data_IF_189473781533
#
_entry.id   IF_189473781533
#
_cell.length_a   1.000
_cell.length_b   1.000
_cell.length_c   1.000
_cell.angle_alpha   90.00
_cell.angle_beta   90.00
_cell.angle_gamma   90.00
#
_symmetry.space_group_name_H-M   'P 1'
#
loop_
_entity.id
_entity.type
_entity.pdbx_description
1 polymer ?
#
# COMPACT_ATOMS: atom_id res chain seq x y z
N UNK A 1 15.29 -6.67 8.05
CA UNK A 1 15.59 -7.35 9.25
C UNK A 1 15.78 -8.93 8.35
N UNK A 2 16.41 -9.37 8.03
CA UNK A 2 16.72 -10.89 7.82
C UNK A 2 17.28 -11.65 8.64
N UNK A 3 17.70 -10.98 9.97
CA UNK A 3 18.36 -11.69 11.16
C UNK A 3 18.02 -11.74 12.45
N UNK A 4 17.42 -12.23 13.65
CA UNK A 4 16.32 -11.39 14.54
C UNK A 4 17.68 -10.30 15.09
N UNK A 5 17.11 -9.49 15.93
CA UNK A 5 17.90 -8.72 16.70
C UNK A 5 18.54 -9.41 17.62
N UNK A 6 19.54 -8.84 18.62
CA UNK A 6 20.06 -9.34 19.44
C UNK A 6 19.34 -9.76 21.06
N UNK A 7 17.92 -8.75 20.91
CA UNK A 7 17.10 -8.49 21.86
C UNK A 7 15.56 -9.04 21.83
N UNK A 8 16.06 -9.67 20.97
CA UNK A 8 14.69 -10.41 20.57
C UNK A 8 14.73 -11.43 21.53
N UNK A 9 13.57 -11.65 21.94
CA UNK A 9 12.88 -13.10 22.57
C UNK A 9 13.19 -14.59 21.51
N UNK A 10 13.47 -15.61 22.35
CA UNK A 10 13.82 -17.02 22.10
C UNK A 10 12.99 -17.29 20.90
N UNK A 11 11.87 -16.89 21.72
CA UNK A 11 10.40 -17.86 20.28
C UNK A 11 10.77 -17.13 18.70
N UNK A 12 10.69 -15.40 19.05
CA UNK A 12 10.91 -14.85 17.39
C UNK A 12 11.81 -15.03 17.01
N UNK A 13 13.27 -15.31 17.20
CA UNK A 13 14.38 -15.71 17.05
C UNK A 13 14.21 -17.32 16.64
N UNK A 14 13.50 -18.10 16.72
CA UNK A 14 13.03 -19.32 16.26
C UNK A 14 12.45 -19.63 14.76
N UNK A 15 11.40 -18.48 15.35
CA UNK A 15 10.67 -18.16 14.06
C UNK A 15 11.81 -17.52 12.83
N UNK A 16 12.20 -16.77 13.06
CA UNK A 16 12.98 -16.35 12.09
C UNK A 16 14.51 -17.09 11.61
N UNK A 17 15.17 -17.78 12.24
CA UNK A 17 15.97 -18.63 11.75
C UNK A 17 15.11 -20.20 10.67
N UNK A 18 13.82 -20.09 11.46
CA UNK A 18 13.01 -21.40 10.58
C UNK A 18 12.45 -21.10 9.63
N UNK A 19 11.62 -19.60 9.68
CA UNK A 19 11.71 -19.13 8.51
C UNK A 19 12.30 -18.90 6.99
N UNK A 20 13.73 -18.62 7.86
CA UNK A 20 14.90 -18.35 6.56
C UNK A 20 15.26 -20.05 6.24
N UNK A 21 15.39 -21.19 6.87
CA UNK A 21 15.74 -22.03 6.47
C UNK A 21 14.90 -23.22 5.53
N UNK A 22 13.63 -22.63 6.09
CA UNK A 22 12.31 -23.11 4.86
C UNK A 22 12.87 -22.17 3.41
N UNK A 23 12.81 -20.84 3.79
CA UNK A 23 12.97 -20.43 2.35
C UNK A 23 14.16 -20.79 1.36
N UNK A 24 15.39 -21.09 1.82
CA UNK A 24 16.85 -21.68 1.87
C UNK A 24 15.84 -23.02 1.11
N UNK A 25 15.32 -24.15 2.17
CA UNK A 25 15.44 -24.94 1.54
C UNK A 25 14.76 -25.12 -0.02
N UNK A 26 13.46 -23.97 0.09
CA UNK A 26 12.46 -24.00 -0.78
C UNK A 26 13.67 -23.48 -2.12
N UNK A 27 14.34 -22.83 -2.02
CA UNK A 27 14.83 -21.98 -3.24
C UNK A 27 15.95 -23.26 -3.63
N UNK A 28 16.61 -23.86 -3.02
CA UNK A 28 17.35 -24.53 -3.31
C UNK A 28 17.15 -25.89 -3.98
N UNK A 29 15.52 -26.44 -3.21
CA UNK A 29 15.38 -27.54 -3.87
C UNK A 29 14.43 -27.47 -5.21
N UNK A 30 13.84 -26.33 -5.38
CA UNK A 30 13.39 -25.94 -6.86
C UNK A 30 14.08 -25.13 -7.45
N UNK A 31 15.48 -24.92 -7.59
CA UNK A 31 16.41 -24.57 -8.14
C UNK A 31 17.21 -25.72 -8.71
N UNK A 32 17.01 -26.64 -8.02
CA UNK A 32 17.69 -28.12 -8.12
C UNK A 32 16.86 -29.14 -8.92
N UNK A 33 15.28 -28.71 -9.14
CA UNK A 33 14.81 -29.37 -9.74
C UNK A 33 14.68 -28.82 -11.34
N UNK A 34 14.71 -27.72 -11.66
CA UNK A 34 13.99 -26.51 -12.64
C UNK A 34 15.32 -25.95 -13.38
N UNK A 35 16.96 -25.80 -12.32
CA UNK A 35 17.42 -25.07 -12.41
C UNK A 35 17.66 -23.99 -12.72
N UNK A 36 18.71 -23.40 -11.41
CA UNK A 36 18.86 -22.06 -11.20
C UNK A 36 18.83 -21.08 -11.42
N UNK A 37 19.43 -21.22 -13.21
CA UNK A 37 19.24 -20.04 -13.99
C UNK A 37 17.50 -19.91 -14.69
N UNK A 38 16.78 -20.82 -14.78
CA UNK A 38 15.53 -20.80 -15.15
C UNK A 38 14.68 -20.39 -13.68
N UNK A 39 15.02 -20.74 -12.39
CA UNK A 39 14.57 -20.10 -11.32
C UNK A 39 14.34 -18.40 -11.10
N UNK A 40 15.40 -17.80 -12.00
CA UNK A 40 15.73 -16.51 -10.94
C UNK A 40 15.07 -15.95 -13.01
N UNK A 41 14.91 -16.29 -13.85
CA UNK A 41 14.54 -15.97 -15.16
C UNK A 41 12.71 -15.84 -14.56
N UNK A 42 12.15 -17.10 -13.90
CA UNK A 42 11.21 -16.79 -12.96
C UNK A 42 10.76 -15.76 -12.40
N UNK A 43 11.66 -15.68 -10.84
CA UNK A 43 11.74 -15.13 -10.24
C UNK A 43 11.41 -13.25 -10.22
N UNK A 44 12.70 -13.12 -10.52
CA UNK A 44 13.27 -11.53 -11.00
C UNK A 44 12.03 -10.71 -11.78
N UNK A 45 11.94 -11.11 -12.75
CA UNK A 45 10.22 -10.48 -13.24
C UNK A 45 9.08 -10.40 -12.60
N UNK A 46 8.39 -11.85 -12.13
CA UNK A 46 7.86 -12.26 -11.05
C UNK A 46 8.00 -11.18 -9.21
N UNK A 47 9.03 -10.71 -9.00
CA UNK A 47 9.40 -9.84 -7.67
C UNK A 47 9.27 -8.46 -8.42
N UNK A 48 9.80 -8.39 -9.06
CA UNK A 48 9.65 -6.98 -9.89
C UNK A 48 7.86 -6.01 -10.26
N UNK A 49 7.19 -7.25 -11.16
CA UNK A 49 6.01 -7.21 -11.64
C UNK A 49 5.60 -6.74 -10.35
N UNK A 50 5.58 -7.81 -9.45
CA UNK A 50 4.68 -7.41 -7.91
C UNK A 50 4.90 -6.03 -6.48
N UNK A 51 6.71 -5.89 -7.17
CA UNK A 51 7.01 -5.28 -6.51
C UNK A 51 6.75 -3.47 -6.83
N UNK A 52 6.47 -3.35 -7.97
CA UNK A 52 5.76 -2.22 -8.91
C UNK A 52 4.50 -2.04 -8.35
N UNK A 53 3.58 -2.91 -9.17
CA UNK A 53 2.28 -3.41 -8.29
C UNK A 53 2.33 -2.98 -6.87
N UNK A 54 2.80 -2.92 -6.07
CA UNK A 54 2.83 -3.19 -4.65
C UNK A 54 3.73 -1.72 -3.56
N UNK A 55 4.39 -0.94 -4.98
CA UNK A 55 4.84 0.38 -4.58
C UNK A 55 3.33 1.04 -5.12
N UNK A 56 3.25 0.82 -6.53
CA UNK A 56 2.18 1.41 -6.87
C UNK A 56 0.68 1.78 -6.34
N UNK A 57 0.53 0.48 -5.66
CA UNK A 57 -0.80 1.07 -4.64
C UNK A 57 -0.95 1.53 -3.86
N UNK A 58 0.41 1.25 -3.13
CA UNK A 58 0.55 2.26 -1.83
C UNK A 58 0.74 3.62 -1.83
N UNK A 59 1.92 4.13 -3.20
CA UNK A 59 1.86 5.17 -3.40
C UNK A 59 0.76 5.96 -3.60
N UNK A 60 -0.21 5.64 -4.54
CA UNK A 60 -1.74 6.05 -5.17
C UNK A 60 -2.53 6.35 -3.48
N UNK A 61 -2.44 5.52 -3.13
CA UNK A 61 -3.48 5.34 -1.50
C UNK A 61 -3.05 6.62 -0.80
N UNK A 62 -1.60 6.99 -0.86
CA UNK A 62 -1.16 8.47 0.13
C UNK A 62 -0.58 9.32 -0.45
N UNK A 63 -0.50 9.48 -1.77
CA UNK A 63 -0.17 10.76 -2.42
C UNK A 63 -0.94 10.67 -3.75
N UNK A 64 -2.04 11.53 -3.73
CA UNK A 64 -3.01 12.17 -3.98
C UNK A 64 -3.55 13.90 -4.29
N UNK A 65 -4.54 14.63 -4.74
CA UNK A 65 -4.31 15.96 -4.48
C UNK A 65 -4.97 16.58 -3.53
N UNK A 66 -6.14 15.63 -3.55
CA UNK A 66 -7.00 15.94 -1.85
C UNK A 66 -6.61 14.90 -0.87
N UNK A 67 -5.12 14.74 -0.13
CA UNK A 67 -4.57 14.41 0.40
C UNK A 67 -4.85 15.03 1.78
N UNK A 68 -4.77 14.56 3.43
CA UNK A 68 -5.07 15.32 4.57
C UNK A 68 -3.34 14.93 4.86
N UNK A 69 -2.64 16.74 5.31
CA UNK A 69 -1.22 16.46 6.29
C UNK A 69 -1.76 17.61 7.14
N UNK A 70 -1.74 17.37 8.10
CA UNK A 70 -2.04 17.99 9.54
C UNK A 70 -0.45 18.31 10.36
N UNK A 71 -0.07 19.12 11.19
CA UNK A 71 0.54 19.59 12.19
C UNK A 71 0.05 18.83 13.24
N UNK A 72 1.14 18.51 14.17
CA UNK A 72 0.75 17.39 15.14
C UNK A 72 -0.37 17.76 16.30
N UNK A 73 -0.26 19.08 16.48
CA UNK A 73 -1.40 19.51 17.64
C UNK A 73 -2.71 19.62 16.06
N UNK A 74 -3.02 19.92 15.31
CA UNK A 74 -4.34 19.64 14.96
C UNK A 74 -4.93 18.30 14.18
N UNK A 75 -3.83 17.69 14.59
CA UNK A 75 -4.10 15.70 14.21
C UNK A 75 -5.61 15.02 14.74
N UNK A 76 -5.94 14.88 13.80
CA UNK A 76 -7.22 14.05 14.29
C UNK A 76 -6.75 12.72 13.48
N UNK A 77 -7.20 11.71 14.51
CA UNK A 77 -6.87 10.31 13.06
C UNK A 77 -8.03 10.26 12.69
N UNK A 78 -8.99 9.79 13.03
CA UNK A 78 -10.43 9.87 12.20
C UNK A 78 -10.29 10.83 10.79
N UNK A 79 -9.62 11.93 10.80
CA UNK A 79 -9.49 12.71 9.24
C UNK A 79 -8.17 11.74 8.91
N UNK A 80 -7.24 12.26 9.82
CA UNK A 80 -5.82 11.14 9.39
C UNK A 80 -6.26 9.91 8.25
N UNK A 81 -7.26 8.99 8.98
CA UNK A 81 -7.43 7.81 8.10
C UNK A 81 -8.26 7.76 6.98
N UNK A 82 -9.24 8.90 6.96
CA UNK A 82 -10.26 9.06 6.12
C UNK A 82 -9.60 9.62 4.61
N UNK A 83 -9.47 11.10 5.39
CA UNK A 83 -8.57 11.52 4.07
C UNK A 83 -7.29 11.71 4.36
N UNK A 84 -6.54 11.40 4.67
CA UNK A 84 -5.17 11.00 4.49
C UNK A 84 -4.58 9.56 3.49
N UNK A 85 -5.73 9.18 2.98
CA UNK A 85 -5.47 7.52 2.52
C UNK A 85 -7.01 7.74 1.27
N UNK A 86 -6.60 7.70 0.24
CA UNK A 86 -7.62 7.43 -1.46
C UNK A 86 -8.44 6.53 -0.95
N UNK A 87 -9.43 6.29 -1.52
CA UNK A 87 -10.40 5.42 -1.66
C UNK A 87 -10.61 5.16 -3.71
N UNK A 88 -8.97 3.96 -3.49
CA UNK A 88 -8.93 3.27 -5.02
C UNK A 88 -9.56 2.43 -5.36
N UNK A 89 -10.62 2.91 -6.21
CA UNK A 89 -11.77 2.42 -7.23
C UNK A 89 -11.16 1.49 -8.24
N UNK A 90 -11.12 0.77 -7.30
CA UNK A 90 -10.59 -0.69 -8.54
C UNK A 90 -11.88 -1.17 -9.41
N UNK A 91 -11.75 -1.93 -10.93
CA UNK A 91 -12.46 -2.93 -11.24
C UNK A 91 -12.83 -4.23 -10.77
N UNK A 92 -13.72 -4.74 -10.18
CA UNK A 92 -13.88 -5.33 -9.37
C UNK A 92 -12.90 -7.05 -9.82
N UNK A 93 -12.20 -7.00 -11.10
CA UNK A 93 -11.36 -8.34 -11.19
C UNK A 93 -9.82 -7.72 -10.18
N UNK A 94 -9.50 -6.14 -10.56
CA UNK A 94 -8.42 -6.39 -9.40
C UNK A 94 -9.10 -6.30 -8.00
N UNK A 95 -10.09 -5.73 -7.96
CA UNK A 95 -10.66 -5.35 -6.44
C UNK A 95 -10.33 -7.39 -5.67
N UNK A 96 -10.56 -8.33 -6.64
CA UNK A 96 -10.63 -9.22 -6.48
C UNK A 96 -9.10 -9.44 -6.18
N UNK A 97 -8.43 -9.59 -7.48
CA UNK A 97 -6.65 -9.48 -6.95
C UNK A 97 -6.12 -9.02 -6.15
N UNK A 98 -6.03 -7.77 -6.06
CA UNK A 98 -5.59 -6.97 -4.40
C UNK A 98 -6.18 -7.21 -3.58
N UNK A 99 -7.03 -7.97 -3.61
CA UNK A 99 -8.14 -8.37 -1.67
C UNK A 99 -8.56 -7.15 -1.40
N UNK A 100 -9.60 -6.01 -2.13
CA UNK A 100 -9.83 -4.92 -1.67
C UNK A 100 -9.08 -3.89 -1.37
N UNK A 101 -7.72 -3.94 -1.37
CA UNK A 101 -6.42 -2.84 -0.75
C UNK A 101 -7.54 -1.46 -1.19
N UNK A 102 -8.10 -1.80 -2.21
CA UNK A 102 -8.64 0.27 -2.43
C UNK A 102 -9.15 0.74 -1.43
N UNK A 103 -9.66 -0.17 -0.66
CA UNK A 103 -10.74 0.63 0.66
C UNK A 103 -9.98 0.78 1.79
N UNK A 104 -8.50 1.43 1.23
CA UNK A 104 -7.28 1.66 2.54
C UNK A 104 -7.49 2.53 3.23
N UNK A 105 -8.58 3.84 3.28
CA UNK A 105 -8.84 5.02 4.15
C UNK A 105 -9.44 3.92 5.53
N UNK A 106 -10.41 2.80 4.89
CA UNK A 106 -11.39 1.89 6.34
C UNK A 106 -9.96 1.16 6.97
N UNK A 107 -9.14 0.61 6.30
CA UNK A 107 -8.25 -0.11 7.01
C UNK A 107 -7.19 0.71 7.77
N UNK A 108 -6.91 1.95 7.43
CA UNK A 108 -6.22 2.83 8.70
C UNK A 108 -7.27 3.21 9.76
N UNK A 109 -8.38 3.54 9.40
CA UNK A 109 -9.18 3.99 10.70
C UNK A 109 -9.67 2.40 11.41
N UNK A 110 -9.78 1.21 10.43
CA UNK A 110 -9.97 0.03 11.25
C UNK A 110 -9.35 -0.84 10.47
N UNK A 111 -7.96 -1.33 11.39
CA UNK A 111 -7.07 -2.61 10.40
C UNK A 111 -7.56 -3.88 10.90
N UNK A 112 -8.49 -4.15 12.05
CA UNK A 112 -9.06 -5.12 12.23
C UNK A 112 -10.24 -5.66 11.85
N UNK A 113 -10.96 -4.80 10.39
CA UNK A 113 -11.68 -5.49 9.59
C UNK A 113 -11.21 -5.98 8.51
N UNK A 114 -11.73 -7.37 8.14
CA UNK A 114 -11.18 -8.30 7.30
C UNK A 114 -11.16 -7.71 5.98
N UNK A 115 -10.63 -7.76 4.92
CA UNK A 115 -10.19 -7.21 3.31
C UNK A 115 -11.79 -7.30 2.58
N UNK A 116 -12.56 -9.02 3.31
CA UNK A 116 -13.18 -9.28 2.22
C UNK A 116 -14.84 -8.49 2.80
N UNK A 117 -14.62 -7.91 4.30
CA UNK A 117 -15.62 -7.18 4.55
C UNK A 117 -15.44 -5.21 4.30
N UNK A 118 -14.55 -4.84 3.63
CA UNK A 118 -14.68 -3.81 3.49
C UNK A 118 -15.38 -3.14 2.74
N UNK A 119 -16.04 -3.91 1.48
CA UNK A 119 -17.20 -3.07 0.67
C UNK A 119 -18.43 -3.47 1.39
N UNK A 120 -18.85 -4.29 2.34
CA UNK A 120 -20.30 -4.14 3.06
C UNK A 120 -20.00 -2.56 3.80
N UNK A 121 -18.79 -2.71 4.59
CA UNK A 121 -18.34 -1.57 5.57
C UNK A 121 -18.37 -0.31 4.58
N UNK A 122 -17.88 -0.19 3.50
CA UNK A 122 -17.84 1.11 2.82
C UNK A 122 -19.57 1.72 2.39
N UNK A 123 -20.43 0.82 1.90
CA UNK A 123 -21.54 1.04 1.81
C UNK A 123 -22.88 1.15 2.89
N UNK A 124 -22.48 0.37 3.79
CA UNK A 124 -23.30 0.81 5.22
C UNK A 124 -22.78 2.02 5.87
N UNK A 125 -21.84 2.74 5.85
CA UNK A 125 -21.05 3.85 6.92
C UNK A 125 -21.08 5.25 5.74
N UNK A 126 -22.04 5.98 6.25
CA UNK A 126 -22.77 7.06 5.37
C UNK A 126 -20.89 8.25 5.05
N UNK A 127 -20.03 8.00 6.05
CA UNK A 127 -18.70 8.81 6.20
C UNK A 127 -18.14 8.33 4.94
N UNK A 128 -17.87 7.13 4.81
CA UNK A 128 -17.39 6.59 3.91
C UNK A 128 -17.52 6.78 2.09
N UNK A 129 -18.84 6.90 2.11
CA UNK A 129 -19.22 7.62 0.96
C UNK A 129 -18.90 9.22 0.20
N UNK A 130 -18.98 9.51 1.35
CA UNK A 130 -17.95 10.99 0.97
C UNK A 130 -16.91 10.86 0.35
N UNK A 131 -15.76 9.92 0.68
CA UNK A 131 -14.60 10.16 0.24
C UNK A 131 -14.65 10.15 -0.76
N UNK A 132 -13.95 10.71 -2.41
CA UNK A 132 -13.99 11.03 -3.51
C UNK A 132 -13.07 9.46 -4.14
N UNK A 133 -13.70 9.09 -5.26
CA UNK A 133 -12.86 8.24 -5.85
C UNK A 133 -12.17 8.16 -6.61
N UNK A 134 -10.95 7.82 -6.14
CA UNK A 134 -9.77 7.76 -6.79
C UNK A 134 -9.33 6.74 -8.00
N UNK A 135 -9.87 6.93 -9.65
CA UNK A 135 -9.80 6.02 -10.38
C UNK A 135 -8.34 5.56 -10.61
N UNK A 136 -7.79 4.26 -11.30
CA UNK A 136 -6.89 4.16 -12.44
C UNK A 136 -6.37 5.66 -13.23
N UNK A 137 -7.44 5.52 -14.04
CA UNK A 137 -6.85 6.77 -14.81
C UNK A 137 -6.53 8.16 -14.05
N UNK A 138 -7.37 8.28 -12.88
CA UNK A 138 -7.10 9.98 -12.44
C UNK A 138 -5.69 9.85 -11.19
N UNK A 139 -5.27 8.35 -10.69
CA UNK A 139 -4.44 7.77 -10.03
C UNK A 139 -3.13 8.24 -10.64
N UNK A 140 -3.09 8.00 -12.72
CA UNK A 140 -1.93 8.37 -12.97
C UNK A 140 -1.52 9.83 -12.71
N UNK A 141 -2.47 10.85 -12.49
CA UNK A 141 -2.10 12.13 -12.50
C UNK A 141 -1.36 12.48 -10.97
N UNK A 142 -1.79 11.49 -10.02
CA UNK A 142 -0.87 11.63 -9.03
C UNK A 142 1.00 11.49 -8.96
N UNK A 143 1.25 10.70 -10.20
CA UNK A 143 2.84 10.75 -10.30
C UNK A 143 3.49 12.26 -10.83
N UNK A 144 2.44 13.03 -10.66
CA UNK A 144 3.45 14.65 -11.11
C UNK A 144 2.77 15.10 -9.23
N UNK A 145 2.20 14.77 -8.70
CA UNK A 145 2.37 15.54 -7.70
C UNK A 145 3.59 14.98 -6.40
N UNK A 146 4.32 16.41 -5.86
CA UNK A 146 5.49 15.88 -5.22
C UNK A 146 5.54 16.86 -4.03
N UNK A 147 4.73 17.76 -4.08
CA UNK A 147 5.14 18.66 -2.82
C UNK A 147 3.58 19.00 -1.93
N UNK A 148 3.68 19.62 -1.19
CA UNK A 148 2.59 19.95 -0.37
C UNK A 148 2.73 21.25 -0.43
N UNK A 149 1.68 21.76 -0.72
CA UNK A 149 1.06 23.28 -0.58
C UNK A 149 0.30 23.19 0.45
N UNK A 150 0.82 24.36 1.67
CA UNK A 150 -0.12 24.35 2.80
C UNK A 150 -0.82 25.82 3.12
N UNK A 151 -0.93 26.61 2.09
CA UNK A 151 -2.27 27.45 1.73
C UNK A 151 -2.80 27.15 1.23
N UNK A 152 -3.15 25.91 -0.19
CA UNK A 152 -3.81 25.19 -0.22
C UNK A 152 -4.50 24.10 -0.01
N UNK A 153 -3.60 23.61 0.95
CA UNK A 153 -3.53 22.46 1.64
C UNK A 153 -3.90 21.38 0.59
N UNK A 154 -2.56 21.17 -0.60
CA UNK A 154 -2.92 20.05 -1.56
C UNK A 154 -1.80 19.48 -2.08
N UNK A 155 -1.49 18.70 -2.19
CA UNK A 155 -0.21 18.17 -3.29
C UNK A 155 -0.40 18.62 -4.66
N UNK A 156 0.74 19.35 -5.01
CA UNK A 156 0.56 20.26 -6.35
C UNK A 156 2.34 19.71 -6.95
N UNK A 157 2.22 19.72 -8.49
CA UNK A 157 3.17 19.37 -9.34
C UNK A 157 4.32 20.35 -9.33
N UNK A 158 5.45 20.23 -9.46
CA UNK A 158 7.06 21.69 -9.75
C UNK A 158 6.65 22.38 -10.58
N UNK A 159 5.75 22.12 -11.40
CA UNK A 159 4.73 23.18 -12.47
C UNK A 159 4.19 23.88 -12.03
N UNK A 160 3.46 23.52 -10.96
CA UNK A 160 2.66 24.62 -10.51
C UNK A 160 2.92 25.88 -9.27
N UNK A 161 4.65 25.08 -8.77
CA UNK A 161 5.42 26.39 -8.06
C UNK A 161 5.66 27.51 -9.35
N UNK A 162 5.74 27.22 -10.48
CA UNK A 162 6.34 28.30 -11.25
C UNK A 162 5.59 29.17 -11.45
N UNK A 163 4.26 28.79 -11.14
CA UNK A 163 2.92 30.10 -11.46
C UNK A 163 2.15 30.71 -10.16
N UNK A 164 2.97 30.66 -9.29
CA UNK A 164 2.67 31.80 -7.87
C UNK A 164 4.01 32.11 -7.55
#
# INVERSE_FOLDING_TARGET
>A
NRLPARSSKPKAKRSVWLTNLAIAGLISGVSLLIGWKTFLMIQIPTMFIGGVVGIWLFYVQHQFEDTYWSNGESWDVVQASIQGSSYYQLPAVLHWLTGNIGYHHIHHLRSGIPFYNLPACHQEVELFKQVAPLTIKRSLKSVKLHLWDEQRKKLIGFKEIKAA
#
